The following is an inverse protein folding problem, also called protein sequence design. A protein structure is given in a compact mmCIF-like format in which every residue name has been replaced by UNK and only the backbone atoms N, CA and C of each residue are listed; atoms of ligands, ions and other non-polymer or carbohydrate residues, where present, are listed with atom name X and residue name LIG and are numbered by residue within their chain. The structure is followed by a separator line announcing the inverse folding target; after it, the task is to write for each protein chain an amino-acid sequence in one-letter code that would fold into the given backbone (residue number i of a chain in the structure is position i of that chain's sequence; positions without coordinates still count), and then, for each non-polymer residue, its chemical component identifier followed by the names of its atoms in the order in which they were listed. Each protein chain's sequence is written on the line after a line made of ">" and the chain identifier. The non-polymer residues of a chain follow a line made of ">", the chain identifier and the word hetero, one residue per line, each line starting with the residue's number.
data_IF_636826537198
#
_entry.id   IF_636826537198
#
_cell.length_a   1.000
_cell.length_b   1.000
_cell.length_c   1.000
_cell.angle_alpha   90.00
_cell.angle_beta   90.00
_cell.angle_gamma   90.00
#
_symmetry.space_group_name_H-M   'P 1'
#
loop_
_entity.id
_entity.type
_entity.pdbx_description
1 polymer ?
#
# COMPACT_ATOMS: atom_id res chain seq x y z
N UNK A 1 -20.08 -43.72 -18.92
CA UNK A 1 -20.71 -42.63 -19.12
C UNK A 1 -19.96 -42.30 -17.46
N UNK A 2 -18.59 -41.56 -17.60
CA UNK A 2 -17.85 -41.10 -16.45
C UNK A 2 -18.21 -40.21 -15.40
N UNK A 3 -18.04 -40.57 -14.24
CA UNK A 3 -18.53 -39.68 -13.13
C UNK A 3 -17.55 -38.24 -13.58
N UNK A 4 -18.28 -37.40 -13.58
CA UNK A 4 -17.77 -36.17 -13.33
C UNK A 4 -16.32 -35.60 -12.10
N UNK A 5 -14.87 -35.95 -11.61
CA UNK A 5 -14.04 -35.24 -10.84
C UNK A 5 -14.33 -34.11 -9.96
N UNK A 6 -14.25 -35.09 -8.94
CA UNK A 6 -13.45 -33.83 -8.04
C UNK A 6 -13.84 -32.34 -8.04
N UNK A 7 -15.01 -32.21 -6.68
CA UNK A 7 -14.30 -31.23 -6.14
C UNK A 7 -13.41 -31.20 -5.31
N UNK A 8 -12.55 -30.84 -5.33
CA UNK A 8 -11.27 -30.73 -4.92
C UNK A 8 -11.30 -29.61 -3.80
N UNK A 9 -11.05 -30.27 -2.50
CA UNK A 9 -10.77 -28.98 -1.31
C UNK A 9 -10.04 -27.99 -1.68
N UNK A 10 -10.14 -27.10 -2.25
CA UNK A 10 -8.86 -26.20 -2.80
C UNK A 10 -9.52 -24.82 -1.82
N UNK A 11 -9.94 -24.48 -0.74
CA UNK A 11 -9.70 -23.11 -0.28
C UNK A 11 -8.23 -22.88 -0.74
N UNK A 12 -8.07 -21.72 -1.07
CA UNK A 12 -6.75 -21.05 -1.75
C UNK A 12 -6.22 -21.14 -0.55
N UNK A 13 -4.90 -21.31 -0.50
CA UNK A 13 -4.47 -21.76 1.02
C UNK A 13 -4.14 -20.17 0.91
N UNK A 14 -4.62 -19.77 2.77
CA UNK A 14 -4.70 -18.24 3.11
C UNK A 14 -3.31 -17.33 2.25
N UNK A 15 -4.32 -16.94 1.35
CA UNK A 15 -3.12 -16.10 0.28
C UNK A 15 -2.62 -15.07 1.43
N UNK A 16 -1.59 -15.08 1.82
CA UNK A 16 -0.88 -13.60 2.06
C UNK A 16 -0.37 -13.19 1.00
N UNK A 17 -1.54 -11.66 0.76
CA UNK A 17 -2.06 -10.82 -0.57
C UNK A 17 -0.76 -10.93 -1.01
N UNK A 18 -0.14 -11.31 -2.38
CA UNK A 18 0.85 -11.24 -2.70
C UNK A 18 0.79 -10.38 -3.95
N UNK A 19 1.21 -8.94 -2.87
CA UNK A 19 0.66 -7.67 -3.86
C UNK A 19 1.58 -7.66 -5.03
N UNK A 20 0.68 -7.68 -6.32
CA UNK A 20 1.43 -7.60 -7.58
C UNK A 20 2.30 -6.65 -7.53
N UNK A 21 2.88 -6.52 -8.73
CA UNK A 21 4.37 -5.60 -8.54
C UNK A 21 2.96 -4.10 -9.14
N UNK A 22 2.18 -4.41 -9.60
CA UNK A 22 1.13 -3.27 -10.44
C UNK A 22 0.63 -2.51 -8.62
N UNK A 23 0.40 -3.54 -7.60
CA UNK A 23 -0.38 -3.37 -7.05
C UNK A 23 0.57 -2.25 -5.64
N UNK A 24 2.08 -2.81 -5.78
CA UNK A 24 2.79 -2.57 -5.27
C UNK A 24 3.67 -0.94 -6.14
N UNK A 25 3.16 -0.89 -7.08
CA UNK A 25 3.65 0.47 -7.78
C UNK A 25 3.12 2.02 -7.04
N UNK A 26 4.46 2.89 -6.90
CA UNK A 26 3.79 4.12 -6.23
C UNK A 26 4.80 4.87 -7.07
N UNK A 27 3.97 6.49 -7.04
CA UNK A 27 4.52 7.52 -7.60
C UNK A 27 5.94 7.90 -6.59
N UNK A 28 6.49 8.98 -7.06
CA UNK A 28 7.70 9.05 -6.28
C UNK A 28 7.07 10.21 -4.94
N UNK A 29 5.76 10.72 -5.51
CA UNK A 29 4.85 11.80 -4.21
C UNK A 29 4.40 10.92 -3.54
N UNK A 30 3.94 9.93 -4.00
CA UNK A 30 3.03 8.90 -2.48
C UNK A 30 4.38 8.18 -1.85
N UNK A 31 5.26 7.72 -2.82
CA UNK A 31 6.40 7.49 -1.71
C UNK A 31 7.13 7.88 -1.03
N UNK A 32 7.17 9.66 -1.30
CA UNK A 32 7.65 10.48 -0.20
C UNK A 32 6.17 10.98 0.87
N UNK A 33 5.34 10.56 0.58
CA UNK A 33 4.28 11.02 1.52
C UNK A 33 4.13 9.56 2.74
N UNK A 34 4.13 8.65 1.93
CA UNK A 34 4.58 7.42 3.00
C UNK A 34 5.45 7.31 3.86
N UNK A 35 6.70 7.87 3.13
CA UNK A 35 8.15 7.63 3.95
C UNK A 35 8.26 8.96 5.15
N UNK A 36 7.65 10.25 4.70
CA UNK A 36 7.86 11.25 5.54
C UNK A 36 6.79 11.67 5.82
N UNK A 37 5.60 11.55 5.75
CA UNK A 37 4.32 12.43 5.32
C UNK A 37 4.27 13.92 4.63
N UNK A 38 5.28 13.91 4.18
CA UNK A 38 5.41 15.01 2.89
C UNK A 38 5.22 15.28 1.61
N UNK A 39 4.52 15.82 0.92
CA UNK A 39 4.12 16.15 -0.53
C UNK A 39 5.50 16.95 -0.84
N UNK A 40 5.52 16.91 -2.42
CA UNK A 40 7.10 17.48 -2.99
C UNK A 40 6.39 18.83 -3.12
N UNK A 41 5.67 19.19 -3.41
CA UNK A 41 4.93 20.57 -3.68
C UNK A 41 3.91 21.78 -2.96
N UNK A 42 4.33 21.32 -1.51
CA UNK A 42 3.11 21.86 -0.47
C UNK A 42 2.05 22.39 -0.88
N UNK A 43 1.42 21.63 -1.78
CA UNK A 43 0.12 21.60 -2.78
C UNK A 43 -0.78 21.24 -1.49
N UNK A 44 -1.82 21.52 -0.89
CA UNK A 44 -2.45 20.88 0.09
C UNK A 44 -3.86 19.87 -0.95
N UNK A 45 -4.58 20.74 -2.09
CA UNK A 45 -4.96 19.84 -3.00
C UNK A 45 -4.58 18.32 -3.79
N UNK A 46 -3.19 18.84 -4.21
CA UNK A 46 -2.61 17.62 -4.67
C UNK A 46 -2.21 16.49 -3.62
N UNK A 47 -1.77 17.27 -2.16
CA UNK A 47 -1.75 16.22 -0.74
C UNK A 47 -2.90 15.49 -0.73
N UNK A 48 -4.10 15.67 -0.44
CA UNK A 48 -5.64 14.99 -0.56
C UNK A 48 -5.67 14.17 -1.62
N UNK A 49 -5.29 14.17 -3.10
CA UNK A 49 -5.54 13.24 -4.05
C UNK A 49 -4.45 12.04 -3.89
N UNK A 50 -3.42 12.39 -3.24
CA UNK A 50 -2.02 11.58 -3.05
C UNK A 50 -2.50 10.92 -1.71
N UNK A 51 -3.01 10.75 -0.74
CA UNK A 51 -3.45 10.39 0.61
C UNK A 51 -4.68 9.71 -0.21
N UNK A 52 -5.98 10.13 -0.69
CA UNK A 52 -7.02 9.76 -0.96
C UNK A 52 -6.79 7.99 -1.80
N UNK A 53 -6.10 8.51 -3.07
CA UNK A 53 -5.21 7.53 -3.64
C UNK A 53 -4.60 6.30 -3.01
N UNK A 54 -3.62 6.32 -1.61
CA UNK A 54 -3.18 5.56 -0.92
C UNK A 54 -4.30 5.15 0.05
N UNK A 55 -5.23 5.91 0.54
CA UNK A 55 -6.59 5.17 1.40
C UNK A 55 -6.88 3.70 0.39
N UNK A 56 -7.21 4.41 -0.69
CA UNK A 56 -8.09 3.42 -1.48
C UNK A 56 -7.46 2.35 -2.32
N UNK A 57 -6.17 2.65 -1.84
CA UNK A 57 -5.27 1.17 -2.36
C UNK A 57 -4.80 0.57 -0.99
N UNK A 58 -5.19 1.16 0.19
CA UNK A 58 -4.97 -0.04 1.53
C UNK A 58 -3.34 0.62 1.63
N UNK A 59 -2.86 1.48 1.85
CA UNK A 59 -1.69 1.32 1.89
C UNK A 59 -1.62 2.42 2.88
N UNK A 60 -2.35 2.91 3.28
CA UNK A 60 -2.75 3.78 4.91
C UNK A 60 -3.27 3.44 5.22
N UNK A 61 -3.55 3.68 6.67
CA UNK A 61 -4.46 3.68 7.77
C UNK A 61 -5.02 4.69 8.81
N UNK A 62 -6.04 5.06 8.95
CA UNK A 62 -5.66 6.10 10.10
C UNK A 62 -5.50 5.56 11.71
N UNK A 63 -4.52 5.55 12.18
CA UNK A 63 -4.63 5.08 13.34
C UNK A 63 -5.18 6.36 14.88
N UNK A 64 -5.66 6.54 15.73
CA UNK A 64 -5.15 7.55 16.46
C UNK A 64 -4.06 8.05 16.84
N UNK A 65 -4.37 9.00 17.35
CA UNK A 65 -2.73 9.86 17.34
C UNK A 65 -2.84 9.62 18.96
N UNK A 66 -1.71 9.78 19.70
CA UNK A 66 -1.18 9.70 21.33
C UNK A 66 -2.70 10.90 21.95
N UNK A 67 -3.56 11.84 21.23
CA UNK A 67 -4.02 12.67 21.71
C UNK A 67 -5.64 11.85 21.53
N UNK A 68 -6.66 12.43 22.18
CA UNK A 68 -8.30 11.92 21.80
C UNK A 68 -8.76 12.91 21.11
N UNK A 69 -9.02 12.56 20.19
CA UNK A 69 -9.41 12.95 18.47
C UNK A 69 -8.44 13.21 17.51
N UNK A 70 -7.41 12.74 17.94
CA UNK A 70 -6.45 12.89 17.02
C UNK A 70 -6.34 11.68 16.17
N UNK A 71 -6.34 11.82 15.01
CA UNK A 71 -5.79 10.17 14.09
C UNK A 71 -4.77 10.68 13.15
N UNK A 72 -3.44 9.73 13.07
CA UNK A 72 -2.62 10.19 12.48
C UNK A 72 -2.56 8.91 11.51
N UNK A 73 -2.28 9.20 9.84
CA UNK A 73 -1.91 8.27 8.79
C UNK A 73 -0.81 7.63 8.89
N UNK A 74 -1.05 6.17 8.46
CA UNK A 74 0.34 5.76 9.39
C UNK A 74 0.32 4.77 7.77
N UNK A 75 1.51 3.91 7.46
CA UNK A 75 1.61 3.36 6.71
C UNK A 75 1.10 2.13 6.83
N UNK A 76 0.59 0.88 5.93
CA UNK A 76 -0.59 -0.05 5.88
C UNK A 76 1.11 -1.45 5.89
N UNK A 77 1.22 -2.36 6.21
CA UNK A 77 1.83 -3.55 5.50
C UNK A 77 2.22 -3.52 4.34
N UNK A 78 1.40 -3.47 3.52
CA UNK A 78 1.00 -2.80 1.99
C UNK A 78 2.09 -1.69 1.43
N UNK A 79 1.53 -0.44 2.43
CA UNK A 79 2.58 0.73 2.01
C UNK A 79 3.88 1.05 2.19
N UNK A 80 4.09 -0.14 3.31
CA UNK A 80 5.87 -0.45 3.72
C UNK A 80 6.10 -1.44 2.61
N UNK A 81 5.91 -2.83 1.90
CA UNK A 81 6.20 -3.38 1.00
C UNK A 81 6.54 -2.80 -0.27
N UNK A 82 5.54 -1.52 -0.28
CA UNK A 82 5.00 -0.77 -1.84
C UNK A 82 6.29 0.00 -1.45
N UNK A 83 6.87 0.68 -0.62
CA UNK A 83 7.75 1.53 -0.05
C UNK A 83 9.32 0.79 -0.20
N UNK A 84 9.45 -0.25 0.38
CA UNK A 84 10.94 -1.07 0.44
C UNK A 84 10.78 -1.51 -1.24
N UNK A 85 9.67 -1.60 -2.16
CA UNK A 85 9.84 -1.96 -3.66
C UNK A 85 10.43 -0.87 -3.92
N UNK A 86 9.82 0.57 -4.20
CA UNK A 86 10.27 1.75 -4.52
C UNK A 86 11.46 2.60 -4.25
N UNK A 87 12.12 1.93 -3.03
CA UNK A 87 13.76 2.77 -2.67
C UNK A 87 14.31 1.53 -2.70
N UNK A 88 14.00 0.47 -2.69
CA UNK A 88 14.81 -0.81 -3.14
C UNK A 88 15.35 -0.73 -4.55
N UNK A 89 13.78 -0.59 -5.79
CA UNK A 89 14.77 -0.33 -7.04
C UNK A 89 15.58 0.93 -7.22
N UNK A 90 15.24 2.21 -6.33
CA UNK A 90 16.37 2.79 -6.14
C UNK A 90 18.02 2.53 -5.87
N UNK A 91 18.10 1.67 -4.97
CA UNK A 91 19.66 1.44 -5.11
C UNK A 91 19.60 -0.36 -5.75
N UNK A 92 19.07 -0.54 -6.69
CA UNK A 92 19.82 -1.32 -7.92
C UNK A 92 20.41 -0.66 -9.14
N UNK A 93 20.33 0.22 -9.18
CA UNK A 93 21.08 1.22 -10.03
C UNK A 93 22.10 2.05 -9.43
N UNK A 94 23.14 1.16 -8.59
CA UNK A 94 24.63 2.18 -8.37
C UNK A 94 25.52 0.75 -8.52
#
# INVERSE_FOLDING_TARGET
>A
MAPRAAANDNLPPCAEPAWTANDLQLTPDQARYLASGQHFNNSEARGEITIASLERRRMLHWMPGGKPGEFKLVPSPKGRAALERHYGKRRAIA
#
